data_IF_310272946706
#
_entry.id   IF_310272946706
#
_cell.length_a   1.000
_cell.length_b   1.000
_cell.length_c   1.000
_cell.angle_alpha   90.00
_cell.angle_beta   90.00
_cell.angle_gamma   90.00
#
_symmetry.space_group_name_H-M   'P 1'
#
loop_
_entity.id
_entity.type
_entity.pdbx_description
1 polymer ?
#
# COMPACT_ATOMS: atom_id res chain seq x y z
N UNK A 1 -20.90 -11.74 -8.70
CA UNK A 1 -18.95 -11.15 -8.41
C UNK A 1 -18.56 -11.19 -6.90
N UNK A 2 -17.31 -12.15 -7.18
CA UNK A 2 -16.48 -12.96 -6.02
C UNK A 2 -16.43 -11.81 -4.63
N UNK A 3 -16.83 -12.15 -3.88
CA UNK A 3 -16.34 -11.27 -2.35
C UNK A 3 -15.06 -11.15 -2.05
N UNK A 4 -15.03 -9.85 -2.50
CA UNK A 4 -13.36 -9.26 -2.19
C UNK A 4 -12.84 -9.60 -1.18
N UNK A 5 -13.48 -10.51 0.07
CA UNK A 5 -12.90 -10.65 1.48
C UNK A 5 -12.22 -11.88 1.24
N UNK A 6 -12.11 -12.51 0.26
CA UNK A 6 -11.31 -14.28 -0.40
C UNK A 6 -9.82 -13.60 -1.27
N UNK A 7 -9.45 -12.70 -1.50
CA UNK A 7 -8.56 -12.25 -2.30
C UNK A 7 -6.90 -12.15 -1.26
N UNK A 8 -6.23 -13.02 -1.37
CA UNK A 8 -4.94 -12.44 -0.65
C UNK A 8 -4.33 -11.54 -1.17
N UNK A 9 -4.50 -11.02 -2.10
CA UNK A 9 -3.82 -9.29 -2.39
C UNK A 9 -4.48 -8.68 -1.49
N UNK A 10 -5.89 -8.69 -1.46
CA UNK A 10 -6.53 -7.46 -0.90
C UNK A 10 -6.25 -7.55 0.82
N UNK A 11 -6.00 -8.94 1.47
CA UNK A 11 -5.39 -8.96 2.77
C UNK A 11 -3.92 -8.25 3.15
N UNK A 12 -3.33 -8.57 1.82
CA UNK A 12 -1.91 -8.12 1.49
C UNK A 12 -2.00 -6.71 1.49
N UNK A 13 -2.67 -5.64 1.03
CA UNK A 13 -2.76 -4.41 0.86
C UNK A 13 -3.53 -3.99 2.27
N UNK A 14 -3.99 -4.44 2.59
CA UNK A 14 -4.60 -4.30 4.40
C UNK A 14 -3.56 -4.29 5.05
N UNK A 15 -2.80 -4.90 5.19
CA UNK A 15 -1.73 -5.63 6.10
C UNK A 15 -0.76 -4.22 5.86
N UNK A 16 -0.51 -3.94 4.59
CA UNK A 16 0.51 -2.82 4.17
C UNK A 16 -0.41 -1.25 4.38
N UNK A 17 -1.56 -1.49 4.80
CA UNK A 17 -2.25 0.14 5.40
C UNK A 17 -1.87 0.26 6.82
N UNK A 18 -1.66 -0.74 7.32
CA UNK A 18 -1.95 -1.40 9.07
C UNK A 18 -0.49 -0.70 9.41
N UNK A 19 0.32 -1.94 8.36
CA UNK A 19 2.18 -1.22 8.61
C UNK A 19 2.54 0.26 8.76
N UNK A 20 1.72 1.12 7.36
CA UNK A 20 1.75 2.46 6.79
C UNK A 20 1.24 3.59 8.45
N UNK A 21 -0.18 2.77 9.12
CA UNK A 21 -0.34 4.09 10.09
C UNK A 21 0.62 3.43 11.18
N UNK A 22 1.53 1.93 11.95
CA UNK A 22 1.86 1.91 12.86
C UNK A 22 3.66 3.12 12.57
N UNK A 23 4.11 3.00 11.28
CA UNK A 23 4.97 3.54 10.69
C UNK A 23 5.04 5.28 11.35
N UNK A 24 3.74 6.00 10.61
CA UNK A 24 3.65 7.26 10.93
C UNK A 24 2.57 7.54 11.95
N UNK A 25 2.43 6.86 13.16
CA UNK A 25 2.52 7.10 14.09
C UNK A 25 3.59 7.25 14.86
N UNK A 26 4.69 7.15 14.68
CA UNK A 26 6.08 6.87 15.25
C UNK A 26 6.78 8.54 14.55
N UNK A 27 5.95 9.01 13.98
CA UNK A 27 6.70 10.37 13.25
C UNK A 27 6.60 11.82 14.15
N UNK A 28 7.30 12.43 14.42
CA UNK A 28 7.33 13.87 14.77
C UNK A 28 6.16 14.95 14.00
N UNK A 29 5.74 15.89 14.96
CA UNK A 29 4.55 16.37 14.79
C UNK A 29 4.54 16.58 13.60
N UNK A 30 5.67 17.92 12.90
CA UNK A 30 5.76 18.57 11.79
C UNK A 30 5.94 17.42 10.71
N UNK A 31 6.27 16.44 10.42
CA UNK A 31 6.32 15.26 9.43
C UNK A 31 5.52 14.41 9.31
N UNK A 32 4.55 14.37 10.45
CA UNK A 32 3.40 13.40 10.74
C UNK A 32 2.02 14.22 9.88
N UNK A 33 2.22 15.61 9.16
CA UNK A 33 0.77 16.33 8.58
C UNK A 33 1.11 16.15 7.13
N UNK A 34 2.20 15.71 6.25
CA UNK A 34 3.10 16.30 5.16
C UNK A 34 3.21 14.40 5.51
N UNK A 35 4.08 14.11 5.02
CA UNK A 35 4.51 12.87 5.02
C UNK A 35 3.74 11.69 5.44
N UNK A 36 2.99 12.14 6.72
CA UNK A 36 1.83 10.62 7.32
C UNK A 36 0.30 11.16 6.20
N UNK A 37 -0.08 12.07 5.72
CA UNK A 37 -0.87 12.28 4.78
C UNK A 37 -1.27 11.89 3.39
N UNK A 38 0.58 11.88 3.18
CA UNK A 38 1.20 11.20 2.09
C UNK A 38 0.83 9.68 1.95
N UNK A 39 1.83 9.05 2.93
CA UNK A 39 1.64 7.76 3.07
C UNK A 39 0.28 7.17 2.90
N UNK A 40 -0.71 8.03 4.03
CA UNK A 40 -2.38 7.14 4.22
C UNK A 40 -2.89 7.18 2.69
N UNK A 41 -2.67 8.31 2.26
CA UNK A 41 -3.59 8.61 0.89
C UNK A 41 -2.99 7.65 -0.17
N UNK A 42 -1.74 7.21 0.02
CA UNK A 42 -1.45 6.04 -0.98
C UNK A 42 -2.13 5.08 -0.83
N UNK A 43 -1.92 4.42 0.52
CA UNK A 43 -2.03 3.53 1.01
C UNK A 43 -3.76 3.36 0.74
N UNK A 44 -4.41 4.29 0.80
CA UNK A 44 -6.10 4.09 0.73
C UNK A 44 -5.89 4.02 -0.85
N UNK A 45 -5.33 4.34 -1.97
CA UNK A 45 -5.14 4.28 -2.95
C UNK A 45 -4.90 2.91 -3.64
N UNK A 46 -4.01 2.39 -2.91
CA UNK A 46 -3.83 0.91 -3.47
C UNK A 46 -5.23 0.19 -2.58
N UNK A 47 -5.71 0.19 -2.12
CA UNK A 47 -6.52 -0.72 -1.33
C UNK A 47 -8.12 0.24 -2.62
N UNK A 48 -8.10 0.86 -2.93
CA UNK A 48 -8.79 1.28 -4.06
C UNK A 48 -9.00 0.46 -5.73
N UNK A 49 -7.50 0.53 -5.73
CA UNK A 49 -7.25 -0.27 -7.08
C UNK A 49 -7.32 -1.74 -7.02
N UNK A 50 -6.89 -2.23 -5.86
CA UNK A 50 -7.22 -3.78 -5.46
C UNK A 50 -8.89 -4.34 -5.87
N UNK A 51 -9.18 -3.48 -5.21
CA UNK A 51 -10.76 -3.57 -5.56
C UNK A 51 -11.32 -3.39 -6.93
N UNK A 52 -11.08 -2.23 -7.90
CA UNK A 52 -10.90 -2.10 -9.07
C UNK A 52 -10.60 -3.12 -9.97
N UNK A 53 -9.54 -3.91 -9.61
CA UNK A 53 -8.63 -4.85 -10.01
C UNK A 53 -9.17 -6.16 -10.26
N UNK A 54 -10.10 -6.52 -8.98
CA UNK A 54 -11.04 -7.45 -8.83
C UNK A 54 -12.40 -7.02 -9.65
N UNK A 55 -12.52 -6.30 -10.24
CA UNK A 55 -13.99 -5.64 -10.51
C UNK A 55 -13.60 -5.87 -12.08
N UNK A 56 -12.32 -5.92 -12.42
CA UNK A 56 -12.27 -6.08 -13.83
C UNK A 56 -11.86 -7.30 -14.79
N UNK A 57 -12.23 -7.47 -16.27
CA UNK A 57 -12.03 -8.79 -16.88
C UNK A 57 -10.48 -8.87 -17.26
N UNK A 58 -10.01 -7.58 -17.32
CA UNK A 58 -8.62 -7.54 -17.69
C UNK A 58 -7.98 -6.76 -16.86
N UNK A 59 -6.76 -7.66 -16.05
CA UNK A 59 -6.68 -7.21 -14.27
C UNK A 59 -4.95 -6.51 -15.07
N UNK A 60 -4.91 -6.85 -15.67
CA UNK A 60 -3.07 -6.72 -16.11
C UNK A 60 -2.89 -4.97 -15.85
N UNK A 61 -3.57 -4.11 -16.43
CA UNK A 61 -3.35 -2.75 -16.43
C UNK A 61 -3.55 -2.19 -15.23
N UNK A 62 -4.30 -2.78 -14.21
CA UNK A 62 -4.51 -2.19 -13.00
C UNK A 62 -3.59 -2.78 -11.80
N UNK A 63 -2.95 -3.96 -12.28
CA UNK A 63 -1.96 -4.80 -11.35
C UNK A 63 -0.88 -4.13 -11.78
N UNK A 64 -0.61 -3.73 -12.72
CA UNK A 64 0.87 -2.55 -13.22
C UNK A 64 1.01 -1.45 -12.19
N UNK A 65 -1.06 -0.60 -11.96
CA UNK A 65 -0.84 0.52 -11.44
C UNK A 65 -0.50 0.30 -9.91
N UNK A 66 -0.93 -0.83 -9.33
CA UNK A 66 -0.94 -1.26 -8.36
C UNK A 66 0.70 -1.26 -7.98
N UNK A 67 1.24 -2.08 -8.10
CA UNK A 67 2.40 -2.00 -8.14
C UNK A 67 3.33 -1.17 -8.32
N UNK A 68 3.32 0.10 -9.15
CA UNK A 68 3.64 1.75 -9.07
C UNK A 68 3.65 2.42 -7.72
N UNK A 69 2.25 2.13 -7.52
CA UNK A 69 2.04 2.98 -6.38
C UNK A 69 2.80 2.74 -5.25
N UNK A 70 2.74 1.02 -4.81
CA UNK A 70 3.57 0.45 -3.77
C UNK A 70 4.79 0.47 -3.96
N UNK A 71 5.40 0.75 -5.51
CA UNK A 71 6.77 1.19 -5.62
C UNK A 71 7.03 2.66 -4.64
N UNK A 72 6.28 3.84 -5.24
CA UNK A 72 6.04 4.81 -4.75
C UNK A 72 5.99 5.10 -2.82
N UNK A 73 5.17 4.44 -2.58
CA UNK A 73 5.02 4.14 -1.20
C UNK A 73 6.31 3.49 -0.60
N UNK A 74 7.12 2.88 -1.33
CA UNK A 74 8.33 1.92 -0.51
C UNK A 74 9.56 3.20 -0.72
N UNK A 75 9.58 4.08 -1.91
CA UNK A 75 10.15 5.78 -1.46
C UNK A 75 10.19 6.47 -0.14
N UNK A 76 8.95 6.59 -0.01
CA UNK A 76 8.54 7.99 0.75
C UNK A 76 9.22 7.69 2.68
N UNK A 77 9.12 6.45 3.32
CA UNK A 77 9.34 5.80 4.27
C UNK A 77 11.12 6.06 4.81
N UNK A 78 11.61 5.46 3.62
CA UNK A 78 13.36 5.34 3.16
C UNK A 78 14.04 6.86 3.81
N UNK A 79 13.54 7.94 4.09
CA UNK A 79 14.17 9.43 4.15
C UNK A 79 13.59 9.37 5.69
N UNK A 80 13.32 8.66 6.33
CA UNK A 80 12.79 8.82 7.99
C UNK A 80 13.76 7.79 8.81
N UNK A 81 13.11 6.84 8.43
CA UNK A 81 13.40 5.23 9.76
C UNK A 81 13.58 4.02 8.94
N UNK A 82 14.59 3.68 9.31
CA UNK A 82 14.33 1.95 8.75
C UNK A 82 14.22 1.03 9.35
N UNK A 83 12.42 0.92 8.65
CA UNK A 83 11.43 -0.10 9.03
C UNK A 83 11.94 -1.31 8.45
N UNK A 84 12.43 -2.00 8.77
CA UNK A 84 13.15 -3.68 8.33
C UNK A 84 12.41 -3.98 8.06
N UNK A 85 10.84 -4.15 8.44
CA UNK A 85 9.47 -4.98 8.71
C UNK A 85 8.40 -5.21 7.52
N UNK A 86 8.52 -4.27 6.88
CA UNK A 86 7.44 -3.86 5.95
C UNK A 86 8.20 -4.61 4.15
N UNK A 87 8.53 -5.24 4.00
CA UNK A 87 9.32 -5.26 2.14
C UNK A 87 9.21 -7.40 2.57
N UNK A 88 8.44 -8.49 2.97
CA UNK A 88 8.12 -9.36 2.85
C UNK A 88 7.41 -9.83 2.03
N UNK A 89 6.44 -8.91 1.53
CA UNK A 89 4.73 -9.82 1.05
C UNK A 89 5.09 -9.57 -0.39
N UNK A 90 4.99 -8.21 -0.99
CA UNK A 90 4.98 -7.90 -2.19
C UNK A 90 5.77 -7.70 -3.57
N UNK A 91 7.58 -8.09 -2.75
CA UNK A 91 8.16 -8.71 -4.40
C UNK A 91 8.25 -9.74 -4.47
N UNK A 92 6.80 -10.43 -4.01
CA UNK A 92 6.38 -11.71 -4.74
C UNK A 92 5.56 -11.58 -5.97
N UNK A 93 4.97 -10.40 -6.74
CA UNK A 93 3.83 -10.20 -7.40
C UNK A 93 4.67 -10.16 -8.59
N UNK A 94 4.61 -11.07 -9.57
CA UNK A 94 5.22 -11.23 -10.98
C UNK A 94 5.22 -9.73 -11.53
#
# INVERSE_FOLDING_TARGET
>A
MAQAEHLPIYKASYDLFLCLEQVVRGFPRYQKYTLGTDLRDGARRVLRLVVRANARRDKAPVLLEIREEVEELNVLPMSGHPCQRCVPGIRALP
#
